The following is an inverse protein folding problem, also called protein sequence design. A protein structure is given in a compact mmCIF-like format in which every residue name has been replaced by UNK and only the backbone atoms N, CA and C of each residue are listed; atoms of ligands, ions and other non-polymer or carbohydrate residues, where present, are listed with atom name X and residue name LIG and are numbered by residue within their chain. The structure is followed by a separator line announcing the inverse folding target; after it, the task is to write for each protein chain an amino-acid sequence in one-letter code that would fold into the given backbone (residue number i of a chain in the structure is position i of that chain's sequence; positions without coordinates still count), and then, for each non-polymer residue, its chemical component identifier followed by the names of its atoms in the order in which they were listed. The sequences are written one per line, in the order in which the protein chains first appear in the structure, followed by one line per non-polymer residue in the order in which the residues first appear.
data_IF_125118968553
#
_entry.id   IF_125118968553
#
_cell.length_a   1.000
_cell.length_b   1.000
_cell.length_c   1.000
_cell.angle_alpha   90.00
_cell.angle_beta   90.00
_cell.angle_gamma   90.00
#
_symmetry.space_group_name_H-M   'P 1'
#
loop_
_entity.id
_entity.type
_entity.pdbx_description
1 polymer ?
#
# COMPACT_ATOMS: atom_id res chain seq x y z
N UNK A 1 -12.32 12.66 -17.10
CA UNK A 1 -11.90 12.43 -15.59
C UNK A 1 -10.85 11.96 -15.47
N UNK A 2 -10.33 12.35 -14.83
CA UNK A 2 -8.71 11.54 -14.34
C UNK A 2 -8.93 9.94 -13.77
N UNK A 3 -8.53 9.29 -14.21
CA UNK A 3 -9.16 8.14 -14.07
C UNK A 3 -8.41 7.31 -12.83
N UNK A 4 -9.14 6.86 -11.71
CA UNK A 4 -8.47 6.16 -10.20
C UNK A 4 -8.24 5.17 -10.93
N UNK A 5 -6.95 4.28 -10.45
CA UNK A 5 -6.61 3.06 -11.14
C UNK A 5 -6.68 1.85 -10.08
N UNK A 6 -7.23 0.83 -10.90
CA UNK A 6 -7.81 -0.26 -10.46
C UNK A 6 -6.56 -1.34 -9.44
N UNK A 7 -5.08 -0.59 -9.50
CA UNK A 7 -4.21 -1.40 -9.21
C UNK A 7 -2.75 -0.17 -8.96
N UNK A 8 -2.20 -0.09 -7.51
CA UNK A 8 -1.05 0.77 -7.82
C UNK A 8 -0.02 -0.33 -7.27
N UNK A 9 1.12 -0.16 -7.63
CA UNK A 9 2.37 -1.31 -7.48
C UNK A 9 3.24 -0.42 -7.21
N UNK A 10 3.97 -0.49 -5.87
CA UNK A 10 5.66 -0.17 -5.68
C UNK A 10 6.49 -0.54 -5.00
N UNK A 11 7.27 -0.75 -5.53
CA UNK A 11 8.32 -1.44 -4.91
C UNK A 11 9.36 -0.56 -4.45
N UNK A 12 9.74 0.40 -3.67
CA UNK A 12 10.22 1.49 -3.49
C UNK A 12 10.50 1.54 -1.80
N UNK A 13 11.00 2.74 -1.16
CA UNK A 13 11.62 2.44 0.04
C UNK A 13 10.46 3.03 0.69
N UNK A 14 10.41 2.42 2.38
CA UNK A 14 9.29 2.66 2.98
C UNK A 14 8.82 4.04 3.19
N UNK A 15 9.86 4.83 3.06
CA UNK A 15 9.28 6.24 3.91
C UNK A 15 9.41 6.96 3.00
N UNK A 16 9.18 7.26 2.09
CA UNK A 16 8.34 7.75 0.54
C UNK A 16 7.12 6.83 0.11
N UNK A 17 6.68 5.52 0.72
CA UNK A 17 5.61 4.88 1.08
C UNK A 17 4.60 5.86 1.51
N UNK A 18 5.17 6.13 2.81
CA UNK A 18 4.43 6.33 4.18
C UNK A 18 3.84 7.66 4.01
N UNK A 19 4.85 8.75 3.32
CA UNK A 19 4.16 9.85 2.73
C UNK A 19 3.70 10.02 1.91
N UNK A 20 3.81 9.01 0.66
CA UNK A 20 2.90 9.01 -0.52
C UNK A 20 1.46 8.59 -0.28
N UNK A 21 1.28 7.57 0.97
CA UNK A 21 0.05 7.45 1.91
C UNK A 21 -1.01 7.76 1.34
N UNK A 22 -1.29 9.15 1.49
CA UNK A 22 -2.66 9.52 1.31
C UNK A 22 -3.00 10.01 -1.01
N UNK A 23 -2.06 10.47 -1.29
CA UNK A 23 -1.92 10.33 -2.37
C UNK A 23 -2.12 9.20 -3.66
N UNK A 24 -1.40 7.77 -2.78
CA UNK A 24 -1.88 6.38 -3.33
C UNK A 24 -3.27 6.26 -3.28
N UNK A 25 -3.95 6.45 -1.93
CA UNK A 25 -4.83 5.84 -1.35
C UNK A 25 -6.46 7.33 -2.84
N UNK A 26 -6.52 8.32 -2.39
CA UNK A 26 -6.94 9.40 -3.72
C UNK A 26 -7.05 8.62 -4.92
N UNK A 27 -5.46 8.29 -5.47
CA UNK A 27 -6.02 7.89 -6.95
C UNK A 27 -6.32 6.35 -6.97
N UNK A 28 -6.43 5.75 -6.17
CA UNK A 28 -6.63 4.25 -6.23
C UNK A 28 -8.70 4.37 -5.97
N UNK A 29 -8.78 3.43 -7.34
CA UNK A 29 -10.37 3.21 -7.48
C UNK A 29 -10.99 2.93 -6.19
N UNK A 30 -12.45 2.98 -6.29
CA UNK A 30 -13.09 2.17 -5.32
C UNK A 30 -12.60 0.59 -5.15
N UNK A 31 -12.51 -0.25 -4.29
CA UNK A 31 -12.46 -1.24 -5.27
C UNK A 31 -11.11 -1.62 -5.56
N UNK A 32 -10.36 -0.84 -5.93
CA UNK A 32 -8.69 -1.11 -6.22
C UNK A 32 -8.24 -1.52 -5.68
N UNK A 33 -6.51 -2.12 -5.64
CA UNK A 33 -5.62 -2.46 -5.05
C UNK A 33 -4.29 -2.05 -5.12
N UNK A 34 -3.54 -2.05 -3.78
CA UNK A 34 -2.19 -1.63 -3.58
C UNK A 34 -1.24 -2.58 -3.28
N UNK A 35 -0.06 -2.78 -4.11
CA UNK A 35 0.75 -3.62 -3.54
C UNK A 35 2.20 -2.80 -3.52
N UNK A 36 2.39 -3.03 -1.74
CA UNK A 36 3.76 -2.33 -1.59
C UNK A 36 4.94 -3.45 -1.16
N UNK A 37 5.71 -3.35 -1.73
CA UNK A 37 6.64 -4.59 -1.51
C UNK A 37 7.96 -4.26 -1.33
N UNK A 38 8.87 -4.63 -1.20
CA UNK A 38 10.75 -4.70 -0.58
C UNK A 38 10.70 -3.57 0.27
N UNK A 39 9.59 -4.36 1.94
CA UNK A 39 9.97 -4.21 3.05
C UNK A 39 10.77 -4.85 4.03
N UNK A 40 11.42 -4.35 5.05
CA UNK A 40 11.81 -5.37 5.96
C UNK A 40 10.06 -5.30 7.16
N UNK A 41 10.11 -6.42 7.59
CA UNK A 41 9.33 -6.68 9.00
C UNK A 41 8.98 -5.71 9.43
N UNK A 42 9.72 -5.02 10.44
CA UNK A 42 9.13 -3.31 10.84
C UNK A 42 8.49 -2.69 9.84
N UNK A 43 9.69 -2.28 8.68
CA UNK A 43 9.20 -0.95 7.72
C UNK A 43 7.73 -1.45 7.39
N UNK A 44 7.14 -2.62 7.01
CA UNK A 44 6.11 -3.10 6.70
C UNK A 44 5.26 -2.61 7.20
N UNK A 45 5.29 -3.12 9.29
CA UNK A 45 4.60 -2.15 10.07
C UNK A 45 4.15 -0.83 9.62
N UNK A 46 5.09 -0.31 9.81
CA UNK A 46 4.98 1.08 9.79
C UNK A 46 3.98 1.65 8.33
N UNK A 47 4.47 1.23 6.93
CA UNK A 47 3.64 1.38 5.74
C UNK A 47 2.61 0.99 5.65
N UNK A 48 1.92 -0.28 6.59
CA UNK A 48 0.77 -0.48 6.66
C UNK A 48 -0.27 0.62 7.68
N UNK A 49 0.77 0.95 9.03
CA UNK A 49 -0.12 2.03 9.51
C UNK A 49 -0.22 2.93 9.06
N UNK A 50 0.82 3.74 7.83
CA UNK A 50 0.22 5.00 7.19
C UNK A 50 -1.10 4.93 6.10
N UNK A 51 -1.10 3.65 5.65
CA UNK A 51 -1.95 3.09 4.69
C UNK A 51 -3.49 3.09 4.98
N UNK A 52 -3.65 2.42 5.97
CA UNK A 52 -4.61 2.23 6.88
C UNK A 52 -5.19 3.64 7.40
N UNK A 53 -4.15 4.60 7.78
CA UNK A 53 -4.69 6.22 8.02
C UNK A 53 -5.76 6.50 6.99
N UNK A 54 -5.54 6.23 6.04
CA UNK A 54 -5.81 6.59 4.44
C UNK A 54 -7.07 5.53 3.89
N UNK A 55 -7.78 4.82 4.88
CA UNK A 55 -9.13 4.53 4.81
C UNK A 55 -8.61 2.87 3.66
N UNK A 56 -7.26 2.17 3.45
CA UNK A 56 -6.74 1.08 3.20
C UNK A 56 -6.72 -0.04 4.06
N UNK A 57 -7.15 -1.14 3.44
CA UNK A 57 -7.23 -2.55 4.46
C UNK A 57 -6.74 -3.29 3.83
N UNK A 58 -6.09 -4.06 4.86
CA UNK A 58 -4.80 -5.23 4.48
C UNK A 58 -5.96 -6.48 4.14
N UNK A 59 -5.42 -6.67 3.09
CA UNK A 59 -6.22 -7.68 2.54
C UNK A 59 -4.87 -9.02 2.56
N UNK A 60 -3.87 -9.15 2.52
CA UNK A 60 -2.62 -10.02 2.44
C UNK A 60 -1.59 -9.40 2.86
N UNK A 61 -0.71 -10.32 3.43
CA UNK A 61 0.96 -10.23 3.61
C UNK A 61 1.48 -11.44 3.32
N UNK A 62 2.59 -10.84 2.31
CA UNK A 62 3.21 -12.19 2.03
C UNK A 62 4.82 -11.97 1.99
N UNK A 63 4.88 -13.17 2.88
CA UNK A 63 6.87 -13.12 3.48
C UNK A 63 7.38 -13.95 2.86
N UNK A 64 8.50 -13.26 2.39
CA UNK A 64 9.97 -14.28 1.28
C UNK A 64 11.30 -14.06 2.33
N UNK A 65 11.48 -14.76 3.13
CA UNK A 65 13.26 -14.53 3.87
C UNK A 65 12.94 -12.87 4.41
N UNK A 66 13.61 -12.14 4.90
CA UNK A 66 13.83 -10.57 5.73
C UNK A 66 12.73 -10.10 4.57
N UNK A 67 11.91 -9.98 3.67
CA UNK A 67 10.90 -9.19 2.61
C UNK A 67 9.48 -9.47 2.85
N UNK A 68 9.01 -8.49 3.08
CA UNK A 68 7.79 -8.74 3.62
C UNK A 68 6.65 -7.63 2.24
N UNK A 69 5.86 -8.23 1.82
CA UNK A 69 4.87 -7.23 0.93
C UNK A 69 3.13 -7.30 1.46
N UNK A 70 2.86 -6.00 1.43
CA UNK A 70 1.58 -5.84 1.52
C UNK A 70 0.52 -5.52 0.27
N UNK A 71 -0.54 -6.36 0.19
CA UNK A 71 -1.71 -6.31 -0.69
C UNK A 71 -2.82 -5.45 0.25
N UNK A 72 -3.08 -4.24 -0.66
CA UNK A 72 -4.10 -3.60 0.19
C UNK A 72 -5.35 -3.04 -0.70
N UNK A 73 -6.59 -2.77 -0.13
CA UNK A 73 -7.08 -2.76 -0.72
C UNK A 73 -8.32 -1.70 0.18
N UNK A 74 -8.83 -0.93 -1.47
CA UNK A 74 -9.83 0.11 -0.34
C UNK A 74 -11.04 0.28 -0.68
N UNK A 75 -11.76 0.09 0.38
CA UNK A 75 -12.84 -0.33 0.61
C UNK A 75 -14.08 1.11 -0.19
N UNK A 76 -14.78 0.59 -0.64
CA UNK A 76 -15.71 0.94 -1.32
C UNK A 76 -16.55 2.41 -0.51
#
# INVERSE_FOLDING_TARGET
AAGHYNLIFANILARPLCAMAKDLALHLAPGGTAILAGLLGVQARMVLAAHRRQGLALERRIDIGPWSTLVLRRRG
#
